data_IF_861555233786
#
_entry.id   IF_861555233786
#
_cell.length_a   1.000
_cell.length_b   1.000
_cell.length_c   1.000
_cell.angle_alpha   90.00
_cell.angle_beta   90.00
_cell.angle_gamma   90.00
#
_symmetry.space_group_name_H-M   'P 1'
#
loop_
_entity.id
_entity.type
_entity.pdbx_description
1 polymer ?
#
# COMPACT_ATOMS: atom_id res chain seq x y z
N UNK A 1 15.54 -23.91 -4.57
CA UNK A 1 15.79 -23.17 -5.35
C UNK A 1 16.41 -21.73 -4.12
N UNK A 2 16.83 -21.69 -3.21
CA UNK A 2 16.76 -20.16 -2.01
C UNK A 2 17.35 -19.28 -3.10
N UNK A 3 16.96 -18.35 -2.61
CA UNK A 3 17.11 -16.65 -2.65
C UNK A 3 17.89 -16.05 -1.11
N UNK A 4 19.10 -16.05 -1.38
CA UNK A 4 19.55 -15.68 -0.28
C UNK A 4 18.96 -13.72 -0.21
N UNK A 5 18.87 -13.69 1.38
CA UNK A 5 18.03 -12.49 1.63
C UNK A 5 18.48 -11.23 1.63
N UNK A 6 19.94 -10.97 1.14
CA UNK A 6 20.46 -9.90 0.33
C UNK A 6 19.96 -9.35 -0.88
N UNK A 7 19.92 -10.58 -1.71
CA UNK A 7 19.00 -10.67 -3.42
C UNK A 7 17.59 -10.04 -3.39
N UNK A 8 16.92 -10.38 -1.95
CA UNK A 8 15.40 -10.18 -1.69
C UNK A 8 15.31 -8.78 -1.50
N UNK A 9 15.98 -8.32 -0.54
CA UNK A 9 16.25 -6.90 -0.07
C UNK A 9 16.55 -5.82 -1.45
N UNK A 10 17.81 -6.44 -2.08
CA UNK A 10 18.32 -5.76 -3.39
C UNK A 10 16.68 -5.48 -4.37
N UNK A 11 15.95 -6.44 -4.45
CA UNK A 11 15.06 -6.50 -5.19
C UNK A 11 14.10 -5.62 -4.71
N UNK A 12 13.51 -5.72 -3.78
CA UNK A 12 12.33 -4.53 -2.68
C UNK A 12 13.00 -3.29 -3.19
N UNK A 13 14.25 -3.17 -2.94
CA UNK A 13 14.89 -2.00 -2.81
C UNK A 13 15.15 -0.75 -4.25
N UNK A 14 15.74 -1.83 -5.42
CA UNK A 14 15.02 -1.57 -6.80
C UNK A 14 13.66 -0.88 -7.34
N UNK A 15 12.59 -1.52 -7.02
CA UNK A 15 10.75 -1.62 -7.31
C UNK A 15 10.84 -0.02 -6.33
N UNK A 16 11.32 -0.35 -5.08
CA UNK A 16 11.42 1.14 -4.30
C UNK A 16 11.86 2.50 -5.00
N UNK A 17 13.45 2.53 -5.59
CA UNK A 17 13.77 3.74 -6.59
C UNK A 17 13.06 3.58 -7.86
N UNK A 18 12.64 2.95 -8.16
CA UNK A 18 11.69 3.04 -9.51
C UNK A 18 10.58 3.78 -9.20
N UNK A 19 9.93 4.00 -8.08
CA UNK A 19 8.62 4.41 -7.39
C UNK A 19 9.50 5.87 -7.52
N UNK A 20 10.57 5.85 -6.66
CA UNK A 20 11.10 7.78 -6.36
C UNK A 20 11.42 8.56 -7.70
N UNK A 21 12.11 7.47 -8.55
CA UNK A 21 12.61 7.84 -10.00
C UNK A 21 11.77 8.46 -11.13
N UNK A 22 10.42 7.98 -11.24
CA UNK A 22 9.74 8.39 -12.15
C UNK A 22 8.42 8.55 -11.98
N UNK A 23 7.40 8.47 -12.76
CA UNK A 23 5.58 8.42 -12.25
C UNK A 23 5.33 6.72 -12.80
N UNK A 24 4.41 6.10 -11.86
CA UNK A 24 3.17 5.56 -12.50
C UNK A 24 2.48 5.37 -13.72
N UNK A 25 2.54 4.59 -14.23
CA UNK A 25 1.98 4.18 -15.82
C UNK A 25 0.25 4.61 -15.14
N UNK A 26 -0.16 5.29 -16.17
CA UNK A 26 -1.41 5.49 -16.04
C UNK A 26 -2.40 4.19 -16.03
N UNK A 27 -2.27 2.96 -16.81
CA UNK A 27 -2.96 1.91 -16.44
C UNK A 27 -2.28 1.17 -15.45
N UNK A 28 -1.30 1.39 -14.80
CA UNK A 28 -0.95 0.71 -13.59
C UNK A 28 -1.66 1.12 -12.28
N UNK A 29 -1.56 2.57 -12.51
CA UNK A 29 -2.54 3.47 -11.53
C UNK A 29 -3.65 2.86 -11.36
N UNK A 30 -4.71 3.18 -12.15
CA UNK A 30 -5.95 2.44 -12.82
C UNK A 30 -6.20 0.94 -12.12
N UNK A 31 -5.20 -0.25 -12.37
CA UNK A 31 -6.01 -1.20 -12.08
C UNK A 31 -5.40 -1.52 -10.49
N UNK A 32 -4.75 -0.52 -9.64
CA UNK A 32 -4.98 -0.63 -8.12
C UNK A 32 -5.63 0.13 -7.65
N UNK A 33 -6.32 0.94 -8.16
CA UNK A 33 -7.76 1.77 -8.18
C UNK A 33 -8.65 1.19 -8.02
N UNK A 34 -9.38 -0.06 -9.15
CA UNK A 34 -9.72 -0.71 -9.42
C UNK A 34 -10.07 -1.73 -8.75
N UNK A 35 -8.51 -2.78 -8.56
CA UNK A 35 -8.80 -3.28 -7.28
C UNK A 35 -8.90 -3.40 -5.76
N UNK A 36 -8.69 -2.28 -5.17
CA UNK A 36 -8.62 -1.25 -4.34
C UNK A 36 -10.48 -1.09 -4.03
N UNK A 37 -10.97 -0.82 -5.02
CA UNK A 37 -12.57 -0.60 -4.95
C UNK A 37 -13.25 -1.81 -5.08
N UNK A 38 -12.67 -2.93 -5.99
CA UNK A 38 -13.10 -4.46 -5.77
C UNK A 38 -12.80 -4.87 -4.36
N UNK A 39 -12.19 -4.39 -3.70
CA UNK A 39 -11.65 -4.97 -2.35
C UNK A 39 -13.04 -4.83 -1.28
N UNK A 40 -13.15 -2.95 -1.25
CA UNK A 40 -13.54 -2.65 -0.47
C UNK A 40 -15.45 -3.11 -0.35
N UNK A 41 -15.78 -3.43 -1.82
CA UNK A 41 -17.01 -3.64 -2.15
C UNK A 41 -17.27 -5.56 -1.82
N UNK A 42 -16.15 -6.52 -1.90
CA UNK A 42 -16.33 -7.69 -1.61
C UNK A 42 -16.27 -7.58 -0.09
N UNK A 43 -15.47 -6.75 0.59
CA UNK A 43 -15.33 -6.75 1.76
C UNK A 43 -16.78 -6.23 2.40
N UNK A 44 -17.63 -5.36 1.78
CA UNK A 44 -18.72 -5.11 2.48
C UNK A 44 -19.65 -6.23 2.48
N UNK A 45 -19.55 -7.06 2.16
CA UNK A 45 -20.43 -8.30 1.93
C UNK A 45 -20.30 -9.15 3.36
N UNK A 46 -19.40 -8.65 4.30
CA UNK A 46 -19.04 -9.49 5.70
C UNK A 46 -19.30 -8.52 6.29
N UNK A 47 -20.95 -8.43 7.21
CA UNK A 47 -21.06 -7.59 8.61
C UNK A 47 -20.12 -7.17 9.48
N UNK A 48 -19.39 -8.28 9.81
CA UNK A 48 -18.24 -8.26 10.71
C UNK A 48 -17.04 -7.24 10.83
N UNK A 49 -16.57 -7.26 9.04
CA UNK A 49 -15.77 -6.17 8.02
C UNK A 49 -16.53 -5.09 8.41
N UNK A 50 -17.44 -4.81 7.88
CA UNK A 50 -18.54 -3.59 7.60
C UNK A 50 -18.40 -2.74 9.14
N UNK A 51 -18.60 -3.82 10.35
CA UNK A 51 -19.04 -3.18 11.78
C UNK A 51 -17.13 -3.13 12.03
N UNK A 52 -16.22 -3.69 11.74
CA UNK A 52 -15.06 -3.51 11.87
C UNK A 52 -14.82 -2.15 11.42
N UNK A 53 -14.44 -1.89 10.04
CA UNK A 53 -14.33 -0.80 9.77
C UNK A 53 -15.14 0.29 9.56
N UNK A 54 -16.34 0.32 10.07
CA UNK A 54 -17.10 1.64 11.02
C UNK A 54 -16.75 1.96 12.26
N UNK A 55 -16.12 0.62 13.13
CA UNK A 55 -15.70 1.24 14.45
C UNK A 55 -13.91 1.94 14.10
N UNK A 56 -13.43 1.28 13.32
CA UNK A 56 -11.97 1.85 12.82
C UNK A 56 -11.93 3.32 12.38
N UNK A 57 -13.05 3.65 11.44
CA UNK A 57 -13.26 4.91 11.26
C UNK A 57 -13.87 6.09 12.36
N UNK A 58 -14.91 5.33 13.38
CA UNK A 58 -15.40 6.22 14.60
C UNK A 58 -14.05 6.61 15.46
N UNK A 59 -12.89 5.35 15.68
CA UNK A 59 -11.71 5.95 16.39
C UNK A 59 -10.91 6.84 15.76
N UNK A 60 -10.32 6.79 14.33
CA UNK A 60 -9.62 7.68 13.79
C UNK A 60 -9.94 8.46 13.21
N UNK A 61 -11.49 9.12 12.80
CA UNK A 61 -11.73 10.06 12.18
C UNK A 61 -13.35 10.08 12.76
N UNK A 62 -14.61 10.22 11.54
CA UNK A 62 -15.99 9.82 11.56
C UNK A 62 -16.39 8.47 11.01
N UNK A 63 -17.36 7.74 11.63
CA UNK A 63 -18.06 6.56 10.48
C UNK A 63 -18.14 6.80 9.16
N UNK A 64 -18.90 8.25 8.96
CA UNK A 64 -19.02 8.80 7.82
C UNK A 64 -18.10 8.98 6.86
N UNK A 65 -17.13 8.92 7.29
CA UNK A 65 -15.65 8.95 6.45
C UNK A 65 -15.73 7.64 5.53
N UNK A 66 -15.80 6.33 5.87
CA UNK A 66 -15.83 5.26 5.08
C UNK A 66 -16.63 5.38 3.69
N UNK A 67 -17.63 5.93 3.78
CA UNK A 67 -18.51 6.28 2.53
C UNK A 67 -17.98 6.65 1.36
N UNK A 68 -16.35 7.97 1.80
CA UNK A 68 -15.60 8.39 1.05
C UNK A 68 -14.01 7.99 1.16
N UNK A 69 -14.04 6.92 1.16
CA UNK A 69 -12.55 6.20 1.22
C UNK A 69 -12.39 5.46 -0.44
N UNK A 70 -13.37 4.96 -1.43
CA UNK A 70 -13.08 5.35 -2.34
C UNK A 70 -13.31 6.01 -3.56
N UNK A 71 -13.49 7.37 -3.51
CA UNK A 71 -13.83 8.68 -3.82
C UNK A 71 -12.15 8.75 -3.62
N UNK A 72 -11.64 8.99 -2.09
CA UNK A 72 -10.32 9.38 -1.72
C UNK A 72 -9.57 8.44 -2.86
N UNK A 73 -9.56 7.55 -2.93
CA UNK A 73 -8.23 6.65 -3.65
C UNK A 73 -8.71 6.76 -4.87
N UNK A 74 -9.74 6.44 -5.61
CA UNK A 74 -9.58 7.22 -6.83
C UNK A 74 -9.53 8.69 -7.34
N UNK A 75 -9.36 9.69 -6.34
CA UNK A 75 -8.77 10.81 -6.50
C UNK A 75 -6.84 11.10 -6.65
N UNK A 76 -6.16 9.88 -6.22
CA UNK A 76 -4.73 10.33 -6.10
C UNK A 76 -4.68 10.08 -7.38
N UNK A 77 -3.03 11.32 -7.76
CA UNK A 77 -2.90 11.04 -8.77
C UNK A 77 -1.14 10.46 -8.96
N UNK A 78 -0.80 10.24 -9.73
CA UNK A 78 0.94 9.66 -10.29
C UNK A 78 1.44 10.76 -9.68
N UNK A 79 1.40 12.01 -9.59
CA UNK A 79 1.78 12.96 -9.28
C UNK A 79 2.47 13.00 -7.28
N UNK A 80 1.25 12.82 -6.90
CA UNK A 80 1.12 12.45 -5.83
C UNK A 80 1.45 11.13 -5.10
N UNK A 81 1.65 10.25 -5.95
CA UNK A 81 2.28 8.82 -5.67
C UNK A 81 3.99 9.41 -5.57
N UNK A 82 4.12 9.56 -6.52
CA UNK A 82 5.48 10.11 -6.98
C UNK A 82 6.04 10.88 -5.91
N UNK A 83 5.30 12.10 -5.32
CA UNK A 83 5.97 12.88 -4.08
C UNK A 83 5.98 11.90 -2.75
N UNK A 84 4.81 11.65 -2.19
CA UNK A 84 4.76 10.73 -1.18
C UNK A 84 6.03 9.50 -1.01
N UNK A 85 6.58 8.72 -2.61
CA UNK A 85 7.38 7.79 -2.33
C UNK A 85 8.64 8.59 -1.97
N UNK A 86 8.85 9.65 -3.15
CA UNK A 86 10.17 10.43 -2.67
C UNK A 86 10.50 10.97 -1.10
N UNK A 87 9.52 11.08 -0.36
CA UNK A 87 9.10 11.40 0.87
C UNK A 87 9.26 10.48 1.74
N UNK A 88 8.80 9.07 1.98
CA UNK A 88 8.90 8.46 2.15
C UNK A 88 9.36 7.11 2.74
N UNK A 89 10.12 6.64 1.20
CA UNK A 89 11.23 5.50 1.05
C UNK A 89 12.21 5.99 0.55
N UNK A 90 13.25 6.76 2.08
CA UNK A 90 14.21 7.49 2.33
C UNK A 90 15.06 6.26 3.14
N UNK A 91 16.30 6.29 2.94
CA UNK A 91 16.98 5.34 3.54
C UNK A 91 17.16 5.31 4.99
N UNK A 92 16.94 6.32 5.75
CA UNK A 92 16.71 7.14 7.51
C UNK A 92 15.19 6.64 7.60
N UNK A 93 14.60 6.62 6.97
CA UNK A 93 13.33 5.65 7.32
C UNK A 93 12.72 4.48 7.06
N UNK A 94 14.03 3.56 6.65
CA UNK A 94 13.96 2.09 6.30
C UNK A 94 14.37 1.65 7.88
N UNK A 95 13.52 0.37 8.19
CA UNK A 95 14.80 -0.80 8.93
C UNK A 95 14.73 -1.92 7.89
N UNK A 96 15.52 -2.70 8.12
CA UNK A 96 15.72 -3.86 7.70
C UNK A 96 15.76 -4.76 8.32
N UNK A 97 14.80 -5.92 8.85
CA UNK A 97 15.09 -7.33 9.72
C UNK A 97 14.92 -8.54 8.86
N UNK A 98 16.45 -9.37 8.93
CA UNK A 98 16.47 -10.90 8.77
C UNK A 98 16.00 -11.67 9.58
N UNK A 99 14.96 -12.21 8.77
CA UNK A 99 14.13 -13.48 10.27
C UNK A 99 14.73 -15.01 9.24
N UNK A 100 15.87 -15.67 9.39
CA UNK A 100 16.15 -17.14 9.08
C UNK A 100 16.05 -18.28 10.16
N UNK A 101 15.44 -19.40 9.59
CA UNK A 101 15.87 -20.50 10.15
C UNK A 101 17.18 -21.17 10.75
N UNK A 102 17.42 -21.25 11.73
CA UNK A 102 18.55 -21.46 12.16
C UNK A 102 18.87 -22.98 12.08
N UNK A 103 20.28 -22.85 10.97
CA UNK A 103 20.55 -24.60 10.65
C UNK A 103 20.82 -25.03 12.02
N UNK A 104 20.04 -25.65 12.32
CA UNK A 104 20.77 -27.05 13.90
C UNK A 104 21.70 -27.98 12.54
#
# INVERSE_FOLDING_TARGET
>A
AGVYLEQAEAAVRKELEELKSGFVGEQELEKVKNKFESTQIFGNINYLNVATNLAWFELTGQAEDIDREVDNYRSVTAEQLHRVAQQTFRDENGIVLYYQKENL
#
